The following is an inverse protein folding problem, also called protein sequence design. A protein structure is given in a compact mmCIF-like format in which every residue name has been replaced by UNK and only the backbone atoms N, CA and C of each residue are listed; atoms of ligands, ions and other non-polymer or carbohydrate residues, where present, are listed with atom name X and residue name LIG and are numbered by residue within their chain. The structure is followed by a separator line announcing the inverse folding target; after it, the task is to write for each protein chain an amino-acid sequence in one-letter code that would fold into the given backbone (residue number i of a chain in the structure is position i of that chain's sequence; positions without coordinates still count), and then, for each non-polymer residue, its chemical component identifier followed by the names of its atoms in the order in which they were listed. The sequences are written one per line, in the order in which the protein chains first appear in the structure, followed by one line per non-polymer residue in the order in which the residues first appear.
data_IF_273257489158
#
_entry.id   IF_273257489158
#
_cell.length_a   1.000
_cell.length_b   1.000
_cell.length_c   1.000
_cell.angle_alpha   90.00
_cell.angle_beta   90.00
_cell.angle_gamma   90.00
#
_symmetry.space_group_name_H-M   'P 1'
#
loop_
_entity.id
_entity.type
_entity.pdbx_description
1 polymer ?
#
# COMPACT_ATOMS: atom_id res chain seq x y z
N UNK A 1 -68.05 -35.19 -33.19
CA UNK A 1 -67.54 -34.53 -34.10
C UNK A 1 -66.57 -33.33 -33.04
N UNK A 2 -65.42 -33.87 -32.48
CA UNK A 2 -64.94 -32.55 -31.03
C UNK A 2 -63.70 -32.64 -31.38
N UNK A 3 -63.53 -31.08 -32.01
CA UNK A 3 -62.15 -30.86 -32.05
C UNK A 3 -61.25 -30.28 -30.96
N UNK A 4 -60.77 -31.46 -30.40
CA UNK A 4 -59.20 -30.92 -29.24
C UNK A 4 -58.34 -29.93 -29.51
N UNK A 5 -58.48 -28.24 -29.88
CA UNK A 5 -57.34 -27.58 -29.71
C UNK A 5 -56.26 -28.17 -28.84
N UNK A 6 -54.92 -28.62 -29.24
CA UNK A 6 -54.19 -28.33 -27.98
C UNK A 6 -53.28 -27.41 -27.78
N UNK A 7 -53.04 -26.63 -26.62
CA UNK A 7 -52.38 -25.19 -26.60
C UNK A 7 -50.80 -25.81 -26.12
N UNK A 8 -50.14 -25.50 -26.94
CA UNK A 8 -48.45 -25.56 -26.33
C UNK A 8 -48.33 -24.53 -25.88
N UNK A 9 -48.17 -24.62 -24.60
CA UNK A 9 -47.43 -23.48 -23.92
C UNK A 9 -45.82 -23.59 -23.88
N UNK A 10 -45.33 -22.88 -24.84
CA UNK A 10 -43.77 -22.31 -24.82
C UNK A 10 -43.68 -21.42 -23.71
N UNK A 11 -42.91 -22.40 -22.39
CA UNK A 11 -42.05 -21.73 -21.57
C UNK A 11 -41.08 -21.10 -21.94
N UNK A 12 -40.76 -19.68 -21.69
CA UNK A 12 -39.57 -19.27 -22.44
C UNK A 12 -39.20 -18.96 -20.34
N UNK A 13 -37.64 -20.27 -20.77
CA UNK A 13 -36.83 -19.45 -19.82
C UNK A 13 -35.97 -18.83 -20.16
N UNK A 14 -36.03 -17.39 -19.54
CA UNK A 14 -35.31 -16.71 -19.32
C UNK A 14 -34.58 -16.38 -18.42
N UNK A 15 -32.88 -17.26 -18.84
CA UNK A 15 -31.62 -16.92 -18.53
C UNK A 15 -31.53 -15.94 -17.86
N UNK A 16 -31.57 -15.75 -16.86
CA UNK A 16 -30.49 -14.39 -16.06
C UNK A 16 -29.27 -14.66 -15.67
N UNK A 17 -28.59 -14.30 -16.69
CA UNK A 17 -26.85 -14.69 -16.86
C UNK A 17 -26.70 -13.44 -15.37
N UNK A 18 -26.49 -13.80 -14.47
CA UNK A 18 -25.99 -13.46 -13.18
C UNK A 18 -24.50 -12.80 -13.31
N UNK A 19 -24.38 -12.23 -13.95
CA UNK A 19 -22.46 -12.13 -14.19
C UNK A 19 -21.95 -12.09 -13.15
N UNK A 20 -21.80 -13.03 -11.95
CA UNK A 20 -20.72 -12.77 -10.97
C UNK A 20 -19.30 -11.85 -11.48
N UNK A 21 -19.20 -10.62 -11.26
CA UNK A 21 -18.06 -9.90 -11.20
C UNK A 21 -16.99 -10.55 -9.90
N UNK A 22 -16.24 -11.24 -10.10
CA UNK A 22 -15.66 -11.72 -9.19
C UNK A 22 -14.39 -10.32 -8.82
N UNK A 23 -14.30 -10.62 -7.29
CA UNK A 23 -13.71 -9.49 -6.65
C UNK A 23 -12.02 -9.19 -7.10
N UNK A 24 -11.67 -10.12 -8.14
CA UNK A 24 -10.72 -9.89 -8.65
C UNK A 24 -10.87 -8.88 -10.20
N UNK A 25 -11.70 -8.44 -10.76
CA UNK A 25 -12.12 -7.45 -11.08
C UNK A 25 -11.87 -6.21 -10.97
N UNK A 26 -11.74 -5.92 -9.77
CA UNK A 26 -11.57 -4.88 -8.69
C UNK A 26 -9.76 -4.28 -8.61
N UNK A 27 -9.38 -5.14 -8.74
CA UNK A 27 -7.71 -5.08 -8.86
C UNK A 27 -7.66 -3.20 -9.24
N UNK A 28 -7.76 -2.41 -8.69
CA UNK A 28 -7.33 -1.00 -9.65
C UNK A 28 -5.97 -1.15 -9.52
N UNK A 29 -5.04 -1.15 -10.38
CA UNK A 29 -3.57 -0.92 -10.83
C UNK A 29 -3.16 0.13 -10.83
N UNK A 30 -3.02 1.04 -9.60
CA UNK A 30 -2.27 2.46 -9.39
C UNK A 30 -0.84 2.45 -10.00
N UNK A 31 -0.89 3.64 -11.75
CA UNK A 31 0.22 4.01 -11.63
C UNK A 31 0.74 5.23 -10.95
N UNK A 32 1.70 4.51 -10.10
CA UNK A 32 2.45 4.82 -9.16
C UNK A 32 4.12 5.78 -9.88
N UNK A 33 4.01 7.67 -9.94
CA UNK A 33 5.06 7.96 -9.96
C UNK A 33 6.30 7.48 -9.05
N UNK A 34 7.55 7.90 -10.23
CA UNK A 34 8.76 7.42 -9.10
C UNK A 34 9.70 8.51 -8.97
N UNK A 35 10.38 8.53 -8.06
CA UNK A 35 11.33 9.41 -7.44
C UNK A 35 12.66 8.75 -6.94
N UNK A 36 13.42 9.60 -6.41
CA UNK A 36 14.49 8.97 -5.61
C UNK A 36 14.61 9.77 -4.38
N UNK A 37 15.05 9.09 -3.33
CA UNK A 37 15.53 9.17 -2.25
C UNK A 37 16.86 9.16 -1.43
N UNK A 38 17.57 9.95 -1.26
CA UNK A 38 19.15 10.16 -1.36
C UNK A 38 18.95 9.77 0.41
N UNK A 39 20.32 9.38 0.49
CA UNK A 39 20.64 9.47 2.04
C UNK A 39 21.62 10.01 2.05
N UNK A 40 21.82 10.32 3.89
CA UNK A 40 23.60 10.97 3.97
C UNK A 40 24.57 10.31 3.10
N UNK A 41 24.67 9.51 3.04
CA UNK A 41 26.11 8.92 2.27
C UNK A 41 25.67 8.41 0.89
N UNK A 42 24.84 9.47 0.29
CA UNK A 42 24.54 9.44 -1.17
C UNK A 42 24.12 8.11 -1.78
N UNK A 43 23.86 7.33 -0.66
CA UNK A 43 22.98 6.23 -1.98
C UNK A 43 21.45 6.58 -2.10
N UNK A 44 21.30 6.01 -3.48
CA UNK A 44 19.97 6.18 -4.08
C UNK A 44 19.29 5.39 -4.10
N UNK A 45 18.02 5.34 -3.31
CA UNK A 45 17.07 4.58 -2.94
C UNK A 45 15.68 4.94 -4.08
N UNK A 46 15.29 4.29 -5.15
CA UNK A 46 14.63 4.39 -6.05
C UNK A 46 13.07 3.89 -5.26
N UNK A 47 12.43 4.68 -5.26
CA UNK A 47 10.84 4.89 -4.53
C UNK A 47 9.93 5.19 -5.31
N UNK A 48 8.43 4.23 -5.28
CA UNK A 48 7.16 4.67 -5.80
C UNK A 48 6.21 5.91 -4.75
N UNK A 49 6.08 6.78 -5.28
CA UNK A 49 5.24 7.74 -4.31
C UNK A 49 4.13 7.81 -4.75
N UNK A 50 3.52 7.64 -2.85
CA UNK A 50 2.13 7.20 -2.89
C UNK A 50 1.44 8.88 -2.20
N UNK A 51 0.84 9.40 -2.80
CA UNK A 51 0.72 10.90 -2.57
C UNK A 51 -0.98 11.10 -2.85
N UNK A 52 -1.69 10.60 -3.07
CA UNK A 52 -2.84 9.94 -3.21
C UNK A 52 -3.64 9.20 -2.17
N UNK A 53 -5.08 9.16 -0.95
CA UNK A 53 -5.73 9.08 -0.31
C UNK A 53 -5.88 7.42 -0.81
N UNK A 54 -5.87 7.10 -2.38
CA UNK A 54 -6.08 5.65 -2.73
C UNK A 54 -5.23 4.97 -2.40
N UNK A 55 -3.83 5.71 -2.52
CA UNK A 55 -2.48 5.08 -2.89
C UNK A 55 -2.17 5.36 -1.47
N UNK A 56 -1.81 5.76 -0.49
CA UNK A 56 -1.41 5.65 0.69
C UNK A 56 -2.64 4.21 1.53
N UNK A 57 -3.79 4.21 1.33
CA UNK A 57 -4.27 3.14 1.79
C UNK A 57 -4.00 1.83 1.59
N UNK A 58 -3.71 1.37 0.17
CA UNK A 58 -3.23 0.67 0.00
C UNK A 58 -1.60 0.84 -0.04
N UNK A 59 -0.88 1.29 0.27
CA UNK A 59 0.51 1.09 0.18
C UNK A 59 1.29 0.17 -0.42
N UNK A 60 1.98 -0.74 0.53
CA UNK A 60 2.85 -1.82 0.15
C UNK A 60 1.67 -3.38 0.15
N UNK A 61 0.50 -2.99 0.57
CA UNK A 61 -0.45 -4.03 1.10
C UNK A 61 -0.98 -4.76 -0.40
N UNK A 62 -1.02 -6.29 -0.09
CA UNK A 62 -0.93 -7.40 -1.02
C UNK A 62 0.18 -7.59 -2.26
N UNK A 63 1.51 -7.11 -1.88
CA UNK A 63 2.23 -7.88 -2.30
C UNK A 63 3.11 -8.54 -1.79
N UNK A 64 3.36 -9.46 -2.76
CA UNK A 64 4.19 -11.00 -2.07
C UNK A 64 5.55 -10.92 -2.03
N UNK A 65 6.14 -9.81 -2.55
CA UNK A 65 7.85 -9.39 -2.10
C UNK A 65 7.61 -7.46 -2.85
N UNK A 66 8.75 -6.87 -2.23
CA UNK A 66 9.35 -5.93 -2.62
C UNK A 66 10.55 -6.07 -3.67
N UNK A 67 10.06 -5.15 -4.69
CA UNK A 67 11.21 -4.80 -5.55
C UNK A 67 12.52 -4.46 -5.15
N UNK A 68 13.68 -5.07 -5.25
CA UNK A 68 15.14 -5.17 -4.70
C UNK A 68 15.76 -3.80 -4.76
N UNK A 69 15.51 -3.40 -3.46
CA UNK A 69 16.74 -2.09 -3.69
C UNK A 69 15.26 -0.54 -3.77
N UNK A 70 14.10 -0.72 -3.90
CA UNK A 70 13.03 0.05 -3.86
C UNK A 70 12.67 -0.05 -2.61
N UNK A 71 11.45 1.46 -2.64
CA UNK A 71 10.96 1.41 -1.55
C UNK A 71 9.68 2.32 -1.76
N UNK A 72 8.89 2.89 -0.92
CA UNK A 72 7.54 3.46 -0.91
C UNK A 72 7.54 4.77 -0.46
N UNK A 73 7.44 5.75 -0.82
CA UNK A 73 7.51 6.90 -0.22
C UNK A 73 6.14 7.29 -0.39
N UNK A 74 5.18 7.48 0.99
CA UNK A 74 4.29 8.47 1.41
C UNK A 74 4.11 9.72 1.46
N UNK A 75 3.42 10.60 0.44
CA UNK A 75 3.53 12.27 0.95
C UNK A 75 2.40 12.59 1.19
N UNK A 76 2.15 13.47 2.39
CA UNK A 76 1.48 13.90 3.16
C UNK A 76 0.74 15.31 2.77
N UNK A 77 -0.09 15.93 2.46
CA UNK A 77 -0.27 17.61 2.72
C UNK A 77 -0.41 18.04 4.21
N UNK A 78 -0.34 17.85 4.95
CA UNK A 78 -0.11 18.25 6.36
C UNK A 78 0.96 17.15 7.20
N UNK A 79 1.38 18.35 7.98
CA UNK A 79 2.60 17.52 9.36
C UNK A 79 1.40 17.71 10.47
N UNK A 80 0.83 15.96 10.49
CA UNK A 80 0.21 15.46 11.50
C UNK A 80 1.43 13.85 11.82
N UNK A 81 0.71 13.30 12.96
CA UNK A 81 1.41 11.99 13.07
C UNK A 81 0.31 10.90 12.07
N UNK A 82 1.15 10.57 11.03
CA UNK A 82 -0.06 9.41 10.17
C UNK A 82 -0.29 8.44 10.75
N UNK A 83 -1.06 7.48 11.03
CA UNK A 83 -1.50 7.13 11.32
C UNK A 83 -1.41 5.54 10.45
N UNK A 84 -0.13 4.35 10.64
CA UNK A 84 0.08 3.68 9.52
C UNK A 84 -0.40 2.16 10.16
N UNK A 85 -1.58 1.59 9.17
CA UNK A 85 -1.79 0.04 9.47
C UNK A 85 -0.93 -0.72 8.71
N UNK A 86 -0.92 -2.00 8.79
CA UNK A 86 -0.40 -3.51 8.18
C UNK A 86 -0.94 -3.96 7.87
N UNK A 87 -2.44 -3.27 7.09
CA UNK A 87 -3.77 -4.20 6.51
C UNK A 87 -2.93 -4.89 5.37
N UNK A 88 -3.61 -5.99 5.06
CA UNK A 88 -2.77 -6.54 3.85
C UNK A 88 -1.57 -6.59 3.13
N UNK A 89 -0.23 -6.57 4.57
CA UNK A 89 0.90 -6.35 4.21
C UNK A 89 1.04 -8.09 4.31
N UNK A 90 2.17 -8.76 3.21
CA UNK A 90 2.58 -9.76 3.54
C UNK A 90 3.90 -10.04 3.64
N UNK A 91 4.67 -9.22 3.59
CA UNK A 91 6.32 -8.67 3.81
C UNK A 91 6.88 -7.78 5.12
N UNK A 92 7.59 -8.18 5.59
CA UNK A 92 8.13 -7.40 6.91
C UNK A 92 8.86 -6.10 5.85
N UNK A 93 8.85 -5.30 6.50
CA UNK A 93 9.35 -3.41 6.07
C UNK A 93 9.96 -2.53 7.31
N UNK A 94 10.49 -2.11 7.13
CA UNK A 94 11.01 -0.48 7.88
C UNK A 94 10.50 0.14 7.43
N UNK A 95 9.76 1.35 8.64
CA UNK A 95 9.19 2.15 8.35
C UNK A 95 9.67 3.68 9.12
N UNK A 96 10.07 4.70 8.28
CA UNK A 96 10.47 6.03 8.42
C UNK A 96 9.86 6.94 8.21
N UNK A 97 9.45 7.97 9.68
CA UNK A 97 8.61 8.71 9.44
C UNK A 97 9.74 9.85 9.22
N UNK A 98 9.18 10.83 8.31
CA UNK A 98 10.01 12.27 8.28
C UNK A 98 9.42 13.39 8.27
N UNK A 99 9.71 14.38 9.05
CA UNK A 99 9.03 15.98 9.32
C UNK A 99 10.15 16.58 7.93
N UNK A 100 9.53 16.47 6.90
CA UNK A 100 10.44 17.38 5.70
C UNK A 100 11.57 16.54 5.56
N UNK A 101 12.38 16.93 5.53
CA UNK A 101 13.82 15.68 4.86
C UNK A 101 14.10 15.14 6.05
N UNK A 102 14.13 15.15 7.21
CA UNK A 102 14.20 15.07 8.89
C UNK A 102 13.45 13.89 9.14
N UNK A 103 14.29 12.34 9.80
CA UNK A 103 13.86 11.03 10.11
C UNK A 103 13.70 11.71 11.81
N UNK A 104 11.99 11.61 11.82
CA UNK A 104 11.60 12.13 13.48
C UNK A 104 11.42 10.95 14.65
N UNK A 105 11.29 9.78 13.15
CA UNK A 105 11.33 8.41 14.13
C UNK A 105 11.72 6.99 12.70
N UNK A 106 11.49 5.99 13.63
CA UNK A 106 12.04 4.76 12.80
C UNK A 106 11.55 3.68 13.19
N UNK A 107 10.95 2.62 12.99
CA UNK A 107 10.69 1.32 13.51
C UNK A 107 11.12 0.45 12.16
N UNK A 108 11.90 -0.82 12.87
CA UNK A 108 12.36 -1.74 12.07
C UNK A 108 12.03 -2.97 11.83
N UNK A 109 11.85 -3.85 11.31
CA UNK A 109 11.87 -5.28 11.49
C UNK A 109 9.85 -5.36 11.64
N UNK A 110 9.39 -4.42 10.87
CA UNK A 110 7.97 -4.45 11.35
C UNK A 110 6.88 -5.77 10.59
N UNK A 111 6.89 -6.82 11.42
CA UNK A 111 6.41 -7.83 10.88
C UNK A 111 4.53 -7.96 9.98
N UNK A 112 4.68 -8.52 9.50
CA UNK A 112 3.29 -8.39 8.48
C UNK A 112 1.95 -8.87 9.86
N UNK A 113 0.70 -8.56 9.86
CA UNK A 113 0.10 -9.55 10.66
C UNK A 113 -0.08 -10.87 11.11
N UNK A 114 -0.53 -11.06 11.90
CA UNK A 114 -0.63 -12.35 11.57
C UNK A 114 -2.32 -13.26 11.35
N UNK A 115 -2.68 -14.36 10.91
CA UNK A 115 -3.95 -14.66 10.55
C UNK A 115 -4.76 -14.35 11.69
N UNK A 116 -6.13 -14.00 11.78
CA UNK A 116 -6.66 -13.47 12.74
C UNK A 116 -6.42 -12.09 13.63
N UNK A 117 -5.07 -11.49 13.49
CA UNK A 117 -5.28 -10.76 14.07
C UNK A 117 -5.32 -9.21 13.69
N UNK A 118 -6.09 -8.17 14.43
CA UNK A 118 -6.40 -7.20 14.36
C UNK A 118 -5.24 -6.47 13.73
N UNK A 119 -5.37 -5.30 12.56
CA UNK A 119 -4.33 -4.79 12.40
C UNK A 119 -3.80 -3.63 13.30
N UNK A 120 -2.90 -4.10 13.74
CA UNK A 120 -2.05 -3.13 14.44
C UNK A 120 -1.69 -1.77 13.53
N UNK A 121 -2.14 -0.28 14.77
CA UNK A 121 -2.32 0.92 14.07
C UNK A 121 -0.71 1.18 14.97
N UNK A 122 0.37 2.11 13.90
CA UNK A 122 1.41 2.44 13.97
C UNK A 122 1.54 4.01 14.03
N UNK A 123 1.73 4.87 14.98
CA UNK A 123 1.71 6.18 14.71
C UNK A 123 3.58 6.76 15.21
N UNK A 124 3.43 7.97 14.38
CA UNK A 124 4.73 8.59 15.40
C UNK A 124 4.41 9.44 16.11
N UNK A 125 5.73 9.37 17.34
CA UNK A 125 5.22 10.71 18.28
C UNK A 125 5.12 12.19 17.73
N UNK A 126 5.75 12.19 16.81
CA UNK A 126 6.06 13.76 16.32
C UNK A 126 5.56 14.02 15.10
N UNK A 127 4.62 15.13 14.58
CA UNK A 127 4.45 15.34 13.47
C UNK A 127 5.05 15.08 12.33
N UNK A 128 4.86 14.44 10.84
CA UNK A 128 5.50 14.13 9.83
C UNK A 128 4.73 14.69 8.59
N UNK A 129 5.12 14.52 7.69
CA UNK A 129 4.78 14.81 6.16
C UNK A 129 5.29 14.01 5.30
N UNK A 130 6.06 13.27 5.80
CA UNK A 130 6.17 12.00 5.09
C UNK A 130 7.25 10.73 5.52
N UNK A 131 6.83 9.24 4.74
CA UNK A 131 7.10 8.08 5.33
C UNK A 131 7.57 7.26 4.22
N UNK A 132 8.60 6.92 4.63
CA UNK A 132 9.51 6.07 3.51
C UNK A 132 9.37 4.70 4.01
N UNK A 133 8.93 3.44 3.05
CA UNK A 133 8.64 2.31 3.50
C UNK A 133 9.99 1.39 2.48
N UNK A 134 10.55 0.66 3.48
CA UNK A 134 11.67 -0.06 2.56
C UNK A 134 11.49 -1.67 3.23
N UNK A 135 12.03 -2.39 2.65
CA UNK A 135 12.47 -4.14 2.80
C UNK A 135 12.81 -4.16 4.30
N UNK A 136 12.34 -4.90 4.57
CA UNK A 136 13.03 -4.88 6.18
C UNK A 136 14.36 -5.01 6.31
N UNK A 137 15.50 -4.32 7.46
CA UNK A 137 16.72 -4.78 7.23
C UNK A 137 17.39 -3.56 6.84
N UNK A 138 16.88 -2.74 5.49
CA UNK A 138 17.37 -2.22 5.06
C UNK A 138 17.78 -0.84 5.49
N UNK A 139 16.88 -0.52 6.61
CA UNK A 139 17.17 1.41 7.22
C UNK A 139 18.64 0.90 8.19
N UNK A 140 19.00 -0.12 8.41
CA UNK A 140 19.77 -0.61 9.49
C UNK A 140 21.07 -0.69 8.46
N UNK A 141 20.85 -1.00 7.45
CA UNK A 141 22.30 -1.49 6.50
C UNK A 141 22.49 -0.23 5.53
N UNK A 142 21.53 0.63 5.36
CA UNK A 142 22.13 2.24 5.33
C UNK A 142 22.86 3.26 6.23
N UNK A 143 22.75 2.55 7.67
CA UNK A 143 22.67 3.36 8.76
C UNK A 143 22.00 4.31 8.85
N UNK A 144 20.45 4.27 8.66
CA UNK A 144 19.16 5.52 9.12
C UNK A 144 19.29 5.53 10.26
N UNK A 145 19.29 6.46 10.87
CA UNK A 145 19.03 6.89 12.46
C UNK A 145 18.37 8.26 12.51
N UNK A 146 17.42 8.50 13.10
CA UNK A 146 16.66 9.66 13.80
C UNK A 146 18.04 10.87 13.85
N UNK A 147 16.97 12.09 13.19
CA UNK A 147 17.59 13.32 13.58
C UNK A 147 18.58 13.75 11.76
N UNK A 148 19.11 12.32 11.58
CA UNK A 148 19.31 12.56 9.79
C UNK A 148 18.13 13.15 8.93
N UNK A 149 19.14 14.06 7.81
CA UNK A 149 17.91 14.29 6.74
C UNK A 149 18.59 13.68 5.21
N UNK A 150 17.14 13.04 4.89
CA UNK A 150 16.95 12.46 3.30
C UNK A 150 16.97 13.52 2.39
N UNK A 151 17.08 13.80 1.12
CA UNK A 151 17.24 14.57 0.03
C UNK A 151 16.01 13.57 -0.72
N UNK A 152 15.05 14.21 -1.44
CA UNK A 152 14.14 13.85 -2.24
C UNK A 152 14.20 14.59 -3.78
N UNK A 153 14.39 13.36 -4.77
CA UNK A 153 14.17 13.97 -6.59
C UNK A 153 13.11 13.15 -6.88
N UNK A 154 12.02 14.00 -7.03
CA UNK A 154 10.81 13.94 -7.88
C UNK A 154 11.08 13.90 -9.31
#
# INVERSE_FOLDING_TARGET
MSNGKSLIILASFLFLHFSFITEEALAQEFSYAHATVITPKGVSIPVEVSDTPEKRSLGLGKRDKLEKGWGMLFVFERRIPPSFWRKHMRVPIDIIWLDNQRIVELAENVPPPQEGESPKVMEPRLPSNFVLELESGRARDLGLKVGQKLSFKF
#
